data_IF_312418722201
#
_entry.id   IF_312418722201
#
_cell.length_a   1.000
_cell.length_b   1.000
_cell.length_c   1.000
_cell.angle_alpha   90.00
_cell.angle_beta   90.00
_cell.angle_gamma   90.00
#
_symmetry.space_group_name_H-M   'P 1'
#
loop_
_entity.id
_entity.type
_entity.pdbx_description
1 polymer ?
#
# COMPACT_ATOMS: atom_id res chain seq x y z
N UNK A 1 -22.75 -12.95 -9.10
CA UNK A 1 -24.23 -11.80 -9.95
C UNK A 1 -24.20 -10.64 -9.53
N UNK A 2 -22.96 -9.54 -9.52
CA UNK A 2 -23.42 -8.37 -9.09
C UNK A 2 -24.68 -7.95 -8.95
N UNK A 3 -25.33 -8.02 -7.57
CA UNK A 3 -26.71 -7.34 -7.26
C UNK A 3 -27.13 -5.90 -7.26
N UNK A 4 -26.51 -5.80 -8.37
CA UNK A 4 -26.69 -4.12 -8.49
C UNK A 4 -27.34 -4.08 -9.35
N UNK A 5 -28.98 -3.38 -9.57
CA UNK A 5 -29.54 -3.54 -10.81
C UNK A 5 -28.82 -2.12 -11.72
N UNK A 6 -29.18 -2.58 -12.88
CA UNK A 6 -28.71 -1.21 -13.75
C UNK A 6 -29.04 0.23 -13.50
N UNK A 7 -30.95 0.19 -13.28
CA UNK A 7 -30.85 1.77 -13.08
C UNK A 7 -30.21 2.12 -11.28
N UNK A 8 -30.45 1.19 -10.70
CA UNK A 8 -29.26 2.00 -9.45
C UNK A 8 -28.21 1.84 -9.77
N UNK A 9 -27.33 1.42 -11.12
CA UNK A 9 -25.89 1.66 -10.96
C UNK A 9 -26.16 3.10 -12.31
N UNK A 10 -26.89 2.94 -12.97
CA UNK A 10 -27.29 4.43 -13.97
C UNK A 10 -27.42 5.08 -12.88
N UNK A 11 -28.26 5.14 -11.56
CA UNK A 11 -28.51 6.24 -10.67
C UNK A 11 -26.66 6.81 -9.60
N UNK A 12 -26.11 5.98 -9.39
CA UNK A 12 -24.43 6.10 -9.29
C UNK A 12 -23.70 6.60 -10.24
N UNK A 13 -24.05 6.62 -11.50
CA UNK A 13 -23.17 7.05 -12.78
C UNK A 13 -23.55 8.65 -13.04
N UNK A 14 -24.89 8.83 -12.97
CA UNK A 14 -25.27 9.97 -12.97
C UNK A 14 -25.27 10.81 -11.71
N UNK A 15 -24.62 10.88 -10.41
CA UNK A 15 -24.58 10.92 -9.27
C UNK A 15 -25.97 11.53 -8.71
N UNK A 16 -27.03 10.73 -9.30
CA UNK A 16 -28.33 11.14 -8.86
C UNK A 16 -28.66 10.26 -6.92
N UNK A 17 -27.55 9.09 -6.73
CA UNK A 17 -27.63 8.42 -5.90
C UNK A 17 -26.15 8.09 -5.12
N UNK A 18 -25.98 8.13 -4.00
CA UNK A 18 -24.87 7.61 -3.30
C UNK A 18 -24.57 5.76 -3.22
N UNK A 19 -23.82 5.44 -3.36
CA UNK A 19 -23.34 3.79 -2.78
C UNK A 19 -23.47 3.16 -2.05
N UNK A 20 -23.99 2.79 -0.62
CA UNK A 20 -23.25 2.77 1.12
C UNK A 20 -22.09 1.47 0.33
N UNK A 21 -21.56 1.18 1.18
CA UNK A 21 -20.05 0.85 1.64
C UNK A 21 -20.45 -0.57 0.93
N UNK A 22 -21.28 -1.18 1.17
CA UNK A 22 -21.61 -2.60 0.68
C UNK A 22 -21.73 -3.11 -0.88
N UNK A 23 -22.08 -2.02 -1.48
CA UNK A 23 -22.64 -1.24 -3.04
C UNK A 23 -21.26 -1.29 -3.28
N UNK A 24 -20.77 -0.46 -3.05
CA UNK A 24 -19.48 0.51 -3.06
C UNK A 24 -18.19 -0.71 -3.35
N UNK A 25 -18.08 -2.00 -2.23
CA UNK A 25 -17.08 -2.95 -2.13
C UNK A 25 -17.67 -4.10 -3.76
N UNK A 26 -18.58 -4.11 -4.04
CA UNK A 26 -19.67 -4.57 -4.78
C UNK A 26 -19.13 -4.30 -6.32
N UNK A 27 -19.14 -3.15 -6.64
CA UNK A 27 -18.89 -2.28 -7.82
C UNK A 27 -17.35 -2.29 -7.87
N UNK A 28 -16.52 -2.32 -6.64
CA UNK A 28 -15.19 -2.50 -6.53
C UNK A 28 -14.79 -3.91 -7.66
N UNK A 29 -15.18 -4.61 -6.85
CA UNK A 29 -15.40 -6.34 -7.61
C UNK A 29 -16.03 -6.22 -8.67
N UNK A 30 -16.71 -5.36 -9.08
CA UNK A 30 -17.37 -5.70 -10.32
C UNK A 30 -16.21 -4.75 -11.67
N UNK A 31 -15.74 -4.05 -11.28
CA UNK A 31 -14.71 -3.18 -12.59
C UNK A 31 -13.72 -3.71 -12.38
N UNK A 32 -13.42 -4.67 -11.41
CA UNK A 32 -11.89 -5.20 -11.05
C UNK A 32 -10.65 -3.96 -10.84
N UNK A 33 -11.89 -3.04 -9.46
CA UNK A 33 -10.80 -1.86 -9.33
C UNK A 33 -10.92 -1.55 -7.96
N UNK A 34 -10.27 -0.96 -7.47
CA UNK A 34 -9.95 -1.08 -5.72
C UNK A 34 -11.08 0.18 -5.96
N UNK A 35 -11.46 0.33 -4.10
CA UNK A 35 -12.67 1.21 -3.88
C UNK A 35 -12.31 2.96 -3.54
N UNK A 36 -10.95 3.32 -3.46
CA UNK A 36 -9.75 3.81 -3.69
C UNK A 36 -10.62 4.42 -4.67
N UNK A 37 -10.01 3.93 -6.16
CA UNK A 37 -9.72 4.18 -7.52
C UNK A 37 -11.80 4.87 -7.84
N UNK A 38 -12.48 4.04 -6.84
CA UNK A 38 -13.77 4.31 -7.78
C UNK A 38 -14.25 5.40 -6.80
N UNK A 39 -13.53 6.32 -5.92
CA UNK A 39 -13.93 7.57 -5.37
C UNK A 39 -13.31 8.57 -6.06
N UNK A 40 -11.67 8.28 -5.95
CA UNK A 40 -10.64 9.12 -6.44
C UNK A 40 -10.56 9.65 -7.61
N UNK A 41 -10.96 8.78 -8.62
CA UNK A 41 -10.48 8.27 -10.03
C UNK A 41 -9.04 8.02 -10.43
N UNK A 42 -7.95 7.95 -9.32
CA UNK A 42 -6.86 7.76 -9.04
C UNK A 42 -6.63 5.96 -8.88
N UNK A 43 -5.61 5.74 -9.12
CA UNK A 43 -4.89 4.35 -8.88
C UNK A 43 -3.61 5.30 -7.62
N UNK A 44 -4.32 4.40 -6.73
CA UNK A 44 -3.49 4.22 -5.55
C UNK A 44 -2.15 3.79 -5.34
N UNK A 45 -1.03 5.07 -5.78
CA UNK A 45 0.18 4.99 -5.62
C UNK A 45 0.59 4.84 -4.56
N UNK A 46 0.46 3.64 -3.40
CA UNK A 46 1.14 3.61 -1.88
C UNK A 46 2.56 3.59 -1.67
N UNK A 47 3.20 4.60 -3.02
CA UNK A 47 4.05 4.43 -2.53
C UNK A 47 5.15 5.12 -1.64
N UNK A 48 4.19 6.08 -0.60
CA UNK A 48 4.82 6.75 0.69
C UNK A 48 5.44 6.30 1.69
N UNK A 49 5.04 5.53 2.36
CA UNK A 49 5.49 4.86 3.53
C UNK A 49 6.22 3.30 3.64
N UNK A 50 5.84 2.36 3.16
CA UNK A 50 6.29 1.24 2.83
C UNK A 50 7.76 1.47 2.48
N UNK A 51 7.83 1.27 1.36
CA UNK A 51 9.36 2.04 0.39
C UNK A 51 10.15 2.88 1.46
N UNK A 52 9.50 3.96 1.83
CA UNK A 52 10.39 4.37 2.51
C UNK A 52 11.26 3.73 4.00
N UNK A 53 10.19 3.24 4.32
CA UNK A 53 10.74 2.74 5.44
C UNK A 53 11.46 1.89 5.70
N UNK A 54 11.36 0.67 4.12
CA UNK A 54 12.25 -0.47 3.67
C UNK A 54 13.31 -0.12 3.36
N UNK A 55 13.73 1.16 2.81
CA UNK A 55 14.77 2.26 2.33
C UNK A 55 15.71 2.57 3.49
N UNK A 56 15.40 2.62 4.23
CA UNK A 56 15.86 3.38 5.95
C UNK A 56 16.34 2.12 6.77
N UNK A 57 15.24 1.01 6.50
CA UNK A 57 15.71 -0.48 7.74
C UNK A 57 16.88 -1.16 6.67
N UNK A 58 16.90 -0.42 5.48
CA UNK A 58 18.04 -1.44 4.65
C UNK A 58 19.52 -0.90 5.10
N UNK A 59 19.40 0.84 4.84
CA UNK A 59 20.22 1.58 5.69
C UNK A 59 20.55 1.10 7.19
N UNK A 60 19.82 1.18 8.25
CA UNK A 60 20.28 1.02 9.15
C UNK A 60 21.10 -0.61 9.37
N UNK A 61 20.46 -1.41 8.26
CA UNK A 61 21.32 -2.89 8.41
C UNK A 61 22.98 -2.60 7.72
N UNK A 62 22.98 -2.04 6.59
CA UNK A 62 24.41 -2.12 6.63
C UNK A 62 25.39 -0.50 7.84
N UNK A 63 24.87 0.15 7.96
CA UNK A 63 25.51 0.45 9.17
C UNK A 63 25.68 -0.35 10.38
N UNK A 64 24.95 -1.10 10.80
CA UNK A 64 25.34 -2.16 11.78
C UNK A 64 26.12 -3.21 11.02
N UNK A 65 25.81 -3.72 10.19
CA UNK A 65 27.10 -4.53 9.56
C UNK A 65 28.81 -3.95 9.06
N UNK A 66 28.62 -2.70 9.06
CA UNK A 66 30.03 -2.21 9.36
C UNK A 66 30.22 -2.21 10.74
N UNK A 67 29.79 -1.80 11.39
CA UNK A 67 29.78 -1.61 13.11
C UNK A 67 30.58 -2.71 13.55
N UNK A 68 29.67 -4.18 13.17
CA UNK A 68 30.28 -5.18 13.62
C UNK A 68 31.72 -5.52 13.21
N UNK A 69 31.86 -5.38 12.05
CA UNK A 69 33.31 -5.73 11.15
C UNK A 69 34.40 -4.53 11.47
N UNK A 70 34.05 -3.42 12.60
CA UNK A 70 35.31 -2.76 12.92
C UNK A 70 35.16 -3.23 14.44
N UNK A 71 34.03 -3.90 15.44
CA UNK A 71 34.46 -4.39 16.49
C UNK A 71 35.04 -6.06 16.84
N UNK A 72 34.93 -6.83 15.85
CA UNK A 72 35.56 -7.98 15.33
C UNK A 72 36.89 -7.47 14.65
N UNK A 73 37.23 -6.93 14.42
CA UNK A 73 39.09 -6.23 14.08
C UNK A 73 39.67 -5.86 15.27
N UNK A 74 38.80 -4.90 16.13
CA UNK A 74 39.76 -4.57 17.57
C UNK A 74 39.78 -5.79 18.03
N UNK A 75 38.49 -6.90 18.19
CA UNK A 75 38.51 -7.96 19.65
C UNK A 75 39.85 -8.91 18.94
N UNK A 76 40.29 -8.84 17.47
CA UNK A 76 41.20 -9.69 17.03
C UNK A 76 42.52 -9.28 17.39
N UNK A 77 42.87 -7.72 17.42
CA UNK A 77 44.29 -7.14 17.87
C UNK A 77 44.21 -7.09 19.39
N UNK A 78 43.27 -7.08 20.57
CA UNK A 78 43.56 -6.76 21.97
C UNK A 78 43.19 -8.37 22.07
N UNK A 79 43.19 -9.55 21.15
CA UNK A 79 43.54 -11.13 21.63
C UNK A 79 45.42 -11.23 21.61
N UNK A 80 45.83 -10.44 20.80
CA UNK A 80 46.82 -10.88 20.62
C UNK A 80 48.15 -10.05 22.02
#
# INVERSE_FOLDING_TARGET
MTQINNKTLRGYETAKAEPDLVSLSRLADLYKVSTDWLITGFEFSGSGRSEEAEAEIGRLKDKLKAREQIIRGIRELVSE
#
